data_IF_115527665205
#
_entry.id   IF_115527665205
#
_cell.length_a   1.000
_cell.length_b   1.000
_cell.length_c   1.000
_cell.angle_alpha   90.00
_cell.angle_beta   90.00
_cell.angle_gamma   90.00
#
_symmetry.space_group_name_H-M   'P 1'
#
loop_
_entity.id
_entity.type
_entity.pdbx_description
1 polymer ?
#
# COMPACT_ATOMS: atom_id res chain seq x y z
N UNK A 1 -17.13 -14.56 -24.06
CA UNK A 1 -16.92 -15.18 -22.88
C UNK A 1 -17.51 -13.59 -21.63
N UNK A 2 -18.20 -13.39 -21.24
CA UNK A 2 -18.48 -11.98 -20.38
C UNK A 2 -17.46 -13.22 -19.18
N UNK A 3 -16.55 -11.37 -18.93
CA UNK A 3 -16.10 -11.60 -17.82
C UNK A 3 -16.89 -10.95 -16.36
N UNK A 4 -17.07 -12.42 -15.76
CA UNK A 4 -17.68 -11.09 -14.60
C UNK A 4 -17.06 -11.42 -13.43
N UNK A 5 -16.56 -9.85 -13.72
CA UNK A 5 -15.86 -9.36 -12.36
C UNK A 5 -16.48 -9.32 -11.68
N UNK A 6 -16.21 -10.05 -10.13
CA UNK A 6 -16.81 -9.63 -8.86
C UNK A 6 -16.47 -8.83 -8.07
N UNK A 7 -16.73 -7.62 -7.53
CA UNK A 7 -16.12 -6.97 -6.50
C UNK A 7 -15.51 -7.42 -5.19
N UNK A 8 -14.55 -7.38 -5.02
CA UNK A 8 -13.75 -7.82 -3.83
C UNK A 8 -13.44 -7.08 -2.86
N UNK A 9 -13.42 -7.05 -1.71
CA UNK A 9 -12.92 -6.11 -0.75
C UNK A 9 -11.34 -6.81 -0.04
N UNK A 10 -10.55 -5.50 0.22
CA UNK A 10 -9.20 -6.31 0.53
C UNK A 10 -9.44 -7.51 1.38
N UNK A 11 -10.11 -7.54 2.41
CA UNK A 11 -10.13 -8.68 3.15
C UNK A 11 -10.68 -10.42 2.52
N UNK A 12 -11.59 -9.96 1.92
CA UNK A 12 -11.69 -11.46 1.01
C UNK A 12 -10.83 -11.70 0.14
N UNK A 13 -9.86 -10.86 -0.91
CA UNK A 13 -9.00 -10.93 -1.68
C UNK A 13 -7.31 -11.30 -0.64
N UNK A 14 -7.06 -10.86 0.82
CA UNK A 14 -6.56 -11.92 1.41
C UNK A 14 -6.89 -13.17 2.37
N UNK A 15 -8.10 -13.18 2.46
CA UNK A 15 -8.75 -14.51 2.77
C UNK A 15 -8.59 -15.87 2.09
N UNK A 16 -8.57 -15.01 0.42
CA UNK A 16 -8.43 -16.06 -0.87
C UNK A 16 -6.85 -16.16 -0.70
N UNK A 17 -5.98 -15.49 0.10
CA UNK A 17 -4.59 -15.81 -0.26
C UNK A 17 -3.28 -14.79 -1.00
N UNK A 18 -4.63 -14.18 -1.43
CA UNK A 18 -3.87 -13.12 -2.70
C UNK A 18 -2.85 -11.95 -1.87
N UNK A 19 -1.95 -11.59 -2.60
CA UNK A 19 -0.97 -10.66 -2.58
C UNK A 19 -1.22 -9.05 -2.92
N UNK A 20 -2.03 -8.55 -1.92
CA UNK A 20 -2.77 -7.16 -2.40
C UNK A 20 -1.45 -6.05 -2.05
N UNK A 21 -1.37 -4.94 -2.92
CA UNK A 21 -0.46 -4.18 -3.00
C UNK A 21 -1.41 -2.72 -3.41
N UNK A 22 -0.83 -1.69 -2.74
CA UNK A 22 -1.78 -0.47 -2.68
C UNK A 22 -0.49 0.32 -3.01
N UNK A 23 -0.47 1.10 -4.16
CA UNK A 23 0.71 2.25 -4.94
C UNK A 23 0.16 3.63 -5.32
N UNK A 24 0.93 4.27 -3.66
CA UNK A 24 0.58 5.50 -4.38
C UNK A 24 1.86 6.53 -5.16
N UNK A 25 1.80 7.39 -5.86
CA UNK A 25 2.19 8.19 -6.30
C UNK A 25 2.17 9.10 -6.60
N UNK A 26 3.18 10.54 -6.30
CA UNK A 26 3.20 11.91 -5.85
C UNK A 26 2.22 12.66 -5.11
N UNK A 27 2.43 11.70 -4.10
CA UNK A 27 1.79 11.76 -2.84
C UNK A 27 2.41 12.86 -1.91
N UNK A 28 2.14 13.91 -0.74
CA UNK A 28 2.52 14.73 0.15
C UNK A 28 3.15 13.76 1.08
N UNK A 29 4.60 13.80 2.01
CA UNK A 29 4.90 13.02 3.18
C UNK A 29 4.01 12.73 4.42
N UNK A 30 3.56 13.77 4.78
CA UNK A 30 2.63 14.24 5.92
C UNK A 30 1.09 12.75 5.38
N UNK A 31 1.00 13.03 4.19
CA UNK A 31 -0.22 11.84 3.98
C UNK A 31 0.11 11.03 3.38
N UNK A 32 1.42 10.56 2.91
CA UNK A 32 1.74 9.45 3.00
C UNK A 32 1.82 8.97 4.51
N UNK A 33 2.67 9.41 5.61
CA UNK A 33 2.67 8.82 6.54
C UNK A 33 1.11 9.00 7.48
N UNK A 34 0.03 9.94 7.00
CA UNK A 34 -1.71 9.91 7.66
C UNK A 34 -1.83 8.43 7.35
N UNK A 35 -2.00 8.18 6.07
CA UNK A 35 -2.44 6.96 5.42
C UNK A 35 -1.89 5.61 5.84
N UNK A 36 -0.84 5.64 5.73
CA UNK A 36 -0.18 4.13 6.27
C UNK A 36 -0.17 4.31 7.48
N UNK A 37 -0.40 4.86 8.85
CA UNK A 37 -0.76 5.29 9.83
C UNK A 37 -2.46 5.11 10.11
N UNK A 38 -3.19 4.59 9.54
CA UNK A 38 -4.51 4.18 9.39
C UNK A 38 -4.81 2.66 9.86
N UNK A 39 -3.81 2.12 9.46
CA UNK A 39 -3.65 0.86 9.22
C UNK A 39 -2.79 0.24 10.36
N UNK A 40 -3.48 -0.73 11.29
CA UNK A 40 -3.27 -0.66 12.68
C UNK A 40 -2.21 -2.22 12.48
N UNK A 41 -1.18 -2.87 13.37
CA UNK A 41 -0.11 -3.36 13.56
C UNK A 41 0.31 -4.00 12.23
N UNK A 42 0.71 -3.04 11.49
CA UNK A 42 1.21 -3.35 9.77
C UNK A 42 3.10 -2.74 10.27
N UNK A 43 4.01 -3.13 9.72
CA UNK A 43 5.46 -2.82 10.12
C UNK A 43 5.46 -1.32 8.71
N UNK A 44 6.37 -0.44 9.45
CA UNK A 44 6.39 0.63 8.65
C UNK A 44 8.25 0.92 8.61
N UNK A 45 8.26 1.56 6.97
CA UNK A 45 9.70 1.54 6.94
C UNK A 45 9.96 3.40 6.13
N UNK A 46 10.62 4.36 6.19
CA UNK A 46 10.88 4.97 5.15
C UNK A 46 12.15 4.81 4.52
N UNK A 47 12.23 5.26 3.24
CA UNK A 47 13.57 5.35 2.90
C UNK A 47 13.90 6.41 1.86
N UNK A 48 15.06 7.35 1.38
CA UNK A 48 15.41 8.12 0.28
C UNK A 48 15.64 7.16 -0.99
N UNK A 49 15.38 7.16 -2.30
CA UNK A 49 15.25 6.60 -3.19
C UNK A 49 16.31 8.07 -3.75
N UNK A 50 17.44 7.47 -4.66
CA UNK A 50 18.97 8.26 -5.23
C UNK A 50 17.97 8.87 -6.53
N UNK A 51 16.89 8.84 -6.78
CA UNK A 51 16.10 9.62 -7.41
C UNK A 51 15.62 11.05 -7.11
N UNK A 52 15.81 10.90 -5.91
CA UNK A 52 15.41 12.30 -4.80
C UNK A 52 14.34 12.09 -4.40
N UNK A 53 13.44 11.01 -4.83
CA UNK A 53 12.31 10.58 -3.88
C UNK A 53 12.38 10.10 -2.86
N UNK A 54 10.91 10.22 -1.94
CA UNK A 54 10.97 10.13 -0.41
C UNK A 54 10.30 8.47 -0.37
N UNK A 55 10.12 7.51 -0.04
CA UNK A 55 9.53 6.25 -0.12
C UNK A 55 9.01 5.82 1.89
N UNK A 56 8.02 5.80 1.34
CA UNK A 56 7.26 5.24 2.75
C UNK A 56 6.39 4.05 2.01
N UNK A 57 6.84 3.34 2.98
CA UNK A 57 6.04 1.79 3.32
C UNK A 57 5.12 1.22 4.70
N UNK A 58 4.02 0.41 4.07
CA UNK A 58 3.17 -0.27 5.49
C UNK A 58 3.40 -1.44 4.87
N UNK A 59 3.63 -2.29 5.57
CA UNK A 59 3.27 -3.89 4.80
C UNK A 59 2.53 -4.85 6.29
N UNK A 60 2.10 -5.91 6.27
CA UNK A 60 1.76 -7.20 7.16
C UNK A 60 1.56 -8.33 6.13
N UNK A 61 2.36 -9.16 6.56
CA UNK A 61 1.89 -10.35 5.78
C UNK A 61 1.44 -10.67 4.02
N UNK A 62 0.74 -10.79 3.62
CA UNK A 62 -0.05 -10.47 2.25
C UNK A 62 -0.03 -8.90 1.85
N UNK A 63 -0.27 -8.12 2.77
CA UNK A 63 -0.60 -6.57 2.71
C UNK A 63 0.39 -5.80 2.20
N UNK A 64 0.53 -5.00 1.44
CA UNK A 64 1.53 -3.60 1.40
C UNK A 64 1.42 -2.69 0.63
N UNK A 65 1.59 -1.44 1.39
CA UNK A 65 1.37 0.21 0.48
C UNK A 65 2.76 0.47 0.47
N UNK A 66 2.99 1.03 -0.32
CA UNK A 66 4.06 1.65 -1.37
C UNK A 66 3.68 3.00 -1.70
N UNK A 67 3.75 4.13 -0.71
CA UNK A 67 3.88 5.91 -1.08
C UNK A 67 5.06 6.26 -2.16
N UNK A 68 4.99 6.77 -2.78
CA UNK A 68 6.18 7.36 -3.59
C UNK A 68 5.90 9.12 -3.00
N UNK A 69 6.74 9.92 -2.30
CA UNK A 69 6.43 10.84 -2.07
C UNK A 69 7.76 11.74 -2.89
N UNK A 70 6.84 12.92 -3.19
CA UNK A 70 7.93 14.28 -4.32
C UNK A 70 8.66 15.21 -2.93
#
# INVERSE_FOLDING_TARGET
MQKNYRDYTIGELLDMGVNVSVRNHNVHEDEANQFVNQFEGIKRSSDNLKTGQHLIKGWKKKFEIVCFCK
#
